data_IF_053508159840
#
_entry.id   IF_053508159840
#
_cell.length_a   1.000
_cell.length_b   1.000
_cell.length_c   1.000
_cell.angle_alpha   90.00
_cell.angle_beta   90.00
_cell.angle_gamma   90.00
#
_symmetry.space_group_name_H-M   'P 1'
#
loop_
_entity.id
_entity.type
_entity.pdbx_description
1 polymer ?
#
# COMPACT_ATOMS: atom_id res chain seq x y z
N UNK A 1 14.75 -29.59 8.33
CA UNK A 1 14.01 -29.16 9.65
C UNK A 1 12.76 -28.21 9.01
N UNK A 2 11.76 -28.14 9.22
CA UNK A 2 10.78 -27.25 9.02
C UNK A 2 11.12 -25.87 9.43
N UNK A 3 10.79 -24.50 9.08
CA UNK A 3 11.33 -23.07 9.17
C UNK A 3 11.00 -22.82 10.51
N UNK A 4 9.80 -23.24 11.25
CA UNK A 4 8.87 -23.00 12.01
C UNK A 4 9.91 -23.14 13.46
N UNK A 5 10.26 -24.47 13.56
CA UNK A 5 11.15 -25.08 14.45
C UNK A 5 12.25 -24.54 14.55
N UNK A 6 13.43 -24.23 13.59
CA UNK A 6 14.35 -23.32 13.28
C UNK A 6 13.91 -21.95 14.28
N UNK A 7 13.20 -21.07 14.14
CA UNK A 7 12.43 -19.42 14.46
C UNK A 7 12.38 -19.95 15.70
N UNK A 8 11.36 -21.04 16.39
CA UNK A 8 11.12 -20.92 17.92
C UNK A 8 12.22 -21.01 18.56
N UNK A 9 13.05 -22.09 18.12
CA UNK A 9 14.46 -22.60 18.90
C UNK A 9 15.45 -20.86 19.00
N UNK A 10 15.20 -19.93 17.79
CA UNK A 10 15.74 -19.15 17.90
C UNK A 10 14.79 -17.77 18.72
N UNK A 11 13.73 -17.65 18.68
CA UNK A 11 13.61 -16.72 19.84
C UNK A 11 13.77 -17.06 20.89
N UNK A 12 13.77 -18.67 21.38
CA UNK A 12 13.48 -18.98 22.87
C UNK A 12 15.31 -18.66 23.23
N UNK A 13 16.35 -18.65 22.65
CA UNK A 13 17.50 -18.48 23.11
C UNK A 13 17.53 -16.98 23.14
N UNK A 14 16.98 -16.13 22.27
CA UNK A 14 17.03 -15.05 22.51
C UNK A 14 16.63 -14.43 23.79
N UNK A 15 15.33 -14.90 23.91
CA UNK A 15 14.76 -14.51 25.22
C UNK A 15 15.41 -14.68 26.17
N UNK A 16 16.08 -16.01 26.68
CA UNK A 16 16.48 -16.73 27.60
C UNK A 16 18.21 -15.62 27.84
N UNK A 17 18.66 -15.39 26.73
CA UNK A 17 19.66 -14.52 26.47
C UNK A 17 19.87 -13.23 27.44
N UNK A 18 18.48 -12.30 26.45
CA UNK A 18 17.70 -11.01 27.06
C UNK A 18 16.99 -11.01 28.79
N UNK A 19 17.06 -11.91 29.49
CA UNK A 19 16.64 -12.71 30.51
C UNK A 19 17.95 -12.73 31.29
N UNK A 20 19.13 -13.05 31.10
CA UNK A 20 20.46 -13.29 31.68
C UNK A 20 20.93 -12.01 31.76
N UNK A 21 21.00 -11.09 30.70
CA UNK A 21 21.65 -9.78 30.66
C UNK A 21 20.95 -8.58 31.82
N UNK A 22 19.27 -8.69 31.66
CA UNK A 22 18.43 -7.95 32.53
C UNK A 22 18.71 -8.29 34.29
N UNK A 23 18.61 -9.78 34.55
CA UNK A 23 18.95 -10.19 35.85
C UNK A 23 20.48 -10.06 36.10
N UNK A 24 21.31 -9.58 35.60
CA UNK A 24 22.69 -9.45 35.53
C UNK A 24 23.15 -8.69 37.07
N UNK A 25 22.66 -7.29 36.76
CA UNK A 25 22.89 -6.72 37.72
C UNK A 25 22.19 -6.74 38.97
N UNK A 26 21.07 -7.22 38.84
CA UNK A 26 20.51 -7.48 40.14
C UNK A 26 20.87 -8.88 40.78
N UNK A 27 22.08 -9.50 40.13
CA UNK A 27 22.83 -10.55 41.03
C UNK A 27 23.32 -9.71 41.43
N UNK A 28 24.50 -8.88 41.32
CA UNK A 28 25.33 -8.18 41.54
C UNK A 28 24.52 -7.20 43.02
N UNK A 29 24.37 -7.96 43.73
CA UNK A 29 23.74 -6.77 44.91
C UNK A 29 25.40 -7.24 45.98
N UNK A 30 25.84 -6.17 45.89
CA UNK A 30 27.03 -6.18 46.96
C UNK A 30 27.05 -6.65 48.23
N UNK A 31 27.06 -7.55 49.02
CA UNK A 31 27.60 -7.76 50.25
C UNK A 31 28.17 -6.67 51.10
N UNK A 32 29.30 -6.11 50.17
CA UNK A 32 30.00 -5.37 50.77
C UNK A 32 29.48 -3.82 51.11
N UNK A 33 27.96 -3.30 50.39
CA UNK A 33 27.39 -2.03 51.43
C UNK A 33 26.81 -2.28 52.66
N UNK A 34 26.02 -3.56 52.79
CA UNK A 34 25.37 -4.03 53.47
C UNK A 34 26.06 -4.08 54.96
N UNK A 35 27.27 -4.57 54.93
CA UNK A 35 28.18 -5.03 56.09
C UNK A 35 29.00 -3.72 56.31
N UNK A 36 28.74 -2.72 55.42
CA UNK A 36 29.54 -0.95 55.67
C UNK A 36 28.10 -0.25 56.80
N UNK A 37 27.07 -0.71 56.35
CA UNK A 37 25.91 0.01 57.37
C UNK A 37 25.84 -0.40 58.73
N UNK A 38 25.76 -1.70 58.75
CA UNK A 38 25.72 -2.33 60.07
C UNK A 38 26.69 -2.00 61.00
N UNK A 39 28.18 -1.75 60.34
CA UNK A 39 29.27 -1.25 60.99
C UNK A 39 29.07 0.08 61.43
N UNK A 40 28.70 1.22 60.71
CA UNK A 40 28.41 2.49 60.55
C UNK A 40 27.21 2.59 61.76
N UNK A 41 26.31 1.29 61.84
CA UNK A 41 25.12 2.04 62.98
C UNK A 41 26.35 1.33 64.24
N UNK A 42 26.43 0.59 63.84
CA UNK A 42 27.26 -0.16 65.65
C UNK A 42 28.14 1.53 66.13
N UNK A 43 28.68 1.93 65.62
CA UNK A 43 29.67 2.95 65.38
C UNK A 43 28.77 4.21 66.30
N UNK A 44 27.82 4.31 65.75
CA UNK A 44 27.02 5.68 65.86
C UNK A 44 26.09 5.25 67.28
N UNK A 45 25.90 3.96 67.70
CA UNK A 45 25.27 3.74 69.20
C UNK A 45 26.43 3.91 69.93
N UNK A 46 27.59 3.23 69.70
CA UNK A 46 28.82 3.34 70.39
C UNK A 46 28.88 4.85 70.95
N UNK A 47 29.27 5.79 70.34
CA UNK A 47 29.05 7.18 70.15
C UNK A 47 27.98 7.84 71.14
N UNK A 48 26.63 7.30 71.59
CA UNK A 48 25.93 8.17 71.77
C UNK A 48 26.35 7.41 73.61
N UNK A 49 26.49 6.21 73.50
CA UNK A 49 26.79 5.42 75.07
C UNK A 49 28.31 6.39 75.45
N UNK A 50 28.85 6.59 74.51
CA UNK A 50 30.09 7.25 75.39
C UNK A 50 29.88 8.38 75.49
N UNK A 51 28.78 9.11 75.08
CA UNK A 51 28.28 10.68 75.74
C UNK A 51 27.69 10.37 76.91
N UNK A 52 27.07 9.76 77.37
CA UNK A 52 26.37 9.13 78.24
C UNK A 52 27.30 8.93 79.42
N UNK A 53 27.96 8.09 79.23
CA UNK A 53 28.93 7.77 80.68
C UNK A 53 29.90 8.84 80.59
N UNK A 54 30.04 10.02 79.83
CA UNK A 54 31.03 11.54 80.14
C UNK A 54 30.37 11.97 80.51
N UNK A 55 28.65 11.68 80.29
CA UNK A 55 28.15 12.79 81.02
C UNK A 55 27.79 13.01 82.29
N UNK A 56 27.41 11.22 82.97
CA UNK A 56 27.52 10.96 84.33
C UNK A 56 28.48 11.47 84.83
N UNK A 57 29.88 11.05 84.22
CA UNK A 57 30.77 11.01 85.30
C UNK A 57 31.42 12.89 85.54
N UNK A 58 30.78 13.25 84.44
CA UNK A 58 30.83 14.71 84.66
C UNK A 58 30.06 15.39 85.12
N UNK A 59 29.06 14.66 86.13
CA UNK A 59 27.88 15.38 87.22
C UNK A 59 28.24 14.07 88.16
N UNK A 60 29.12 13.75 88.40
CA UNK A 60 29.58 13.70 89.64
C UNK A 60 29.09 12.26 89.87
N UNK A 61 28.33 11.60 89.25
CA UNK A 61 27.12 10.06 89.40
C UNK A 61 28.30 8.97 89.52
N UNK A 62 29.49 9.26 89.13
CA UNK A 62 30.01 7.80 88.34
C UNK A 62 31.58 8.14 89.35
N UNK A 63 32.54 7.20 89.41
CA UNK A 63 33.58 7.07 90.04
C UNK A 63 34.86 7.31 88.75
N UNK A 64 35.67 7.76 88.80
CA UNK A 64 36.49 7.92 87.36
C UNK A 64 37.12 6.17 87.05
N UNK A 65 37.01 5.14 88.15
CA UNK A 65 37.28 3.70 87.97
C UNK A 65 36.37 3.01 87.50
N UNK A 66 35.30 3.81 87.82
CA UNK A 66 33.79 2.89 86.79
C UNK A 66 33.75 3.45 85.79
N UNK A 67 33.83 4.80 85.68
CA UNK A 67 34.23 5.34 83.76
C UNK A 67 35.06 4.50 83.15
N UNK A 68 35.94 4.23 83.40
CA UNK A 68 37.26 3.66 82.83
C UNK A 68 36.94 1.99 82.38
N UNK A 69 36.33 1.78 83.67
CA UNK A 69 36.16 0.22 83.10
C UNK A 69 34.56 0.25 81.91
N UNK A 70 33.85 0.66 82.50
CA UNK A 70 32.46 0.74 81.43
C UNK A 70 33.22 0.96 80.05
N UNK A 71 33.58 1.96 80.12
CA UNK A 71 34.39 2.82 78.75
C UNK A 71 35.36 1.42 77.76
N UNK A 72 35.92 1.00 78.74
CA UNK A 72 36.75 -0.19 78.13
C UNK A 72 35.85 -1.53 77.65
N UNK A 73 34.55 -1.19 78.30
CA UNK A 73 33.70 -2.81 78.07
C UNK A 73 33.14 -2.64 77.02
N UNK A 74 32.94 -1.09 76.87
CA UNK A 74 32.26 -0.33 75.22
C UNK A 74 32.93 -0.69 74.18
N UNK A 75 34.41 -0.29 74.34
CA UNK A 75 35.31 -0.59 73.11
C UNK A 75 35.34 -2.07 72.55
N UNK A 76 35.85 -2.79 73.59
CA UNK A 76 35.60 -4.55 73.31
C UNK A 76 34.80 -4.95 72.59
N UNK A 77 33.23 -4.21 73.38
CA UNK A 77 31.82 -4.73 72.40
C UNK A 77 32.12 -4.21 70.83
N UNK A 78 32.52 -3.18 70.63
CA UNK A 78 32.75 -2.39 69.45
C UNK A 78 33.36 -3.55 68.21
N UNK A 79 34.53 -3.55 69.16
CA UNK A 79 35.78 -4.12 68.60
C UNK A 79 34.99 -5.81 68.11
N UNK A 80 34.35 -6.71 69.16
CA UNK A 80 33.75 -7.80 68.23
C UNK A 80 32.04 -7.71 67.59
N UNK A 81 31.96 -6.49 67.44
CA UNK A 81 30.97 -6.12 66.40
C UNK A 81 31.75 -5.71 65.48
N UNK A 82 32.73 -5.24 65.41
CA UNK A 82 33.52 -5.09 64.08
C UNK A 82 34.19 -6.16 63.05
N UNK A 83 34.44 -7.29 63.91
CA UNK A 83 34.96 -8.45 63.56
C UNK A 83 34.15 -9.78 62.81
N UNK A 84 32.44 -9.52 63.78
CA UNK A 84 31.62 -10.68 63.31
C UNK A 84 30.70 -9.53 62.60
N UNK A 85 30.90 -9.32 61.40
CA UNK A 85 30.32 -8.39 60.12
C UNK A 85 28.95 -8.45 60.26
N UNK A 86 28.26 -9.20 60.81
CA UNK A 86 26.71 -9.46 60.94
C UNK A 86 25.86 -9.29 62.19
N UNK A 87 26.63 -9.23 63.14
CA UNK A 87 26.04 -8.84 64.85
C UNK A 87 25.91 -7.55 65.10
N UNK A 88 24.47 -7.16 65.22
CA UNK A 88 24.37 -6.28 66.25
C UNK A 88 24.40 -5.98 67.77
N UNK A 89 25.24 -5.50 68.21
CA UNK A 89 25.47 -6.25 69.84
C UNK A 89 24.46 -4.81 70.15
N UNK A 90 23.45 -5.51 70.49
CA UNK A 90 22.10 -5.02 71.23
C UNK A 90 22.10 -5.61 72.68
N UNK A 91 22.28 -4.64 73.87
CA UNK A 91 22.26 -4.87 74.82
C UNK A 91 20.87 -5.65 75.30
N UNK A 92 21.16 -6.16 76.12
CA UNK A 92 19.07 -6.97 76.52
C UNK A 92 18.13 -6.18 77.59
N UNK A 93 18.82 -4.72 77.80
CA UNK A 93 18.00 -3.90 79.15
C UNK A 93 17.44 -2.77 77.89
N UNK A 94 17.44 -2.88 76.53
CA UNK A 94 17.03 -1.81 75.88
C UNK A 94 15.48 -2.70 74.74
N UNK A 95 15.21 -3.74 75.77
CA UNK A 95 14.05 -4.58 74.53
C UNK A 95 12.36 -4.06 75.09
N UNK A 96 12.47 -3.19 75.96
CA UNK A 96 11.02 -2.20 76.35
C UNK A 96 10.46 -1.13 75.23
N UNK A 97 11.01 -1.20 73.74
CA UNK A 97 10.68 0.11 72.67
C UNK A 97 9.98 -1.00 71.86
N UNK A 98 8.34 -1.46 71.85
CA UNK A 98 7.62 -2.14 70.81
C UNK A 98 7.46 -1.92 69.49
N UNK A 99 8.16 -0.46 69.28
CA UNK A 99 8.39 0.28 68.11
C UNK A 99 9.45 -0.26 66.75
N UNK A 100 10.55 -0.27 68.21
CA UNK A 100 11.84 -0.99 67.26
C UNK A 100 11.81 -2.29 66.98
N UNK A 101 11.47 -3.48 67.87
CA UNK A 101 10.84 -4.92 67.53
C UNK A 101 10.22 -4.89 65.72
N UNK A 102 8.71 -4.26 66.33
CA UNK A 102 8.01 -4.47 65.06
C UNK A 102 9.12 -3.96 63.81
N UNK A 103 9.22 -2.37 63.95
CA UNK A 103 10.36 -2.05 62.61
C UNK A 103 11.41 -2.93 62.29
N UNK A 104 11.99 -3.89 63.47
CA UNK A 104 13.11 -5.02 62.92
C UNK A 104 12.25 -6.13 62.22
N UNK A 105 11.37 -6.47 62.94
CA UNK A 105 10.87 -7.79 62.05
C UNK A 105 10.05 -7.40 60.85
N UNK A 106 9.45 -5.99 60.45
CA UNK A 106 9.05 -5.75 59.54
C UNK A 106 10.15 -5.69 58.91
N UNK A 107 11.36 -5.25 58.65
CA UNK A 107 12.45 -5.02 57.70
C UNK A 107 12.87 -6.17 57.25
N UNK A 108 12.58 -7.30 58.44
CA UNK A 108 13.47 -8.71 57.84
C UNK A 108 12.39 -9.75 57.53
N UNK A 109 11.08 -9.25 57.27
CA UNK A 109 10.55 -9.89 57.02
C UNK A 109 10.23 -9.33 55.08
N UNK A 110 10.54 -7.82 54.97
CA UNK A 110 10.57 -7.18 53.38
C UNK A 110 11.87 -7.84 53.36
N UNK A 111 13.11 -7.74 53.77
CA UNK A 111 14.48 -8.77 53.16
C UNK A 111 13.62 -9.99 52.89
N UNK A 112 13.25 -10.36 53.19
CA UNK A 112 13.17 -12.20 53.03
C UNK A 112 12.22 -12.89 51.97
N UNK A 113 11.18 -11.80 51.30
CA UNK A 113 10.85 -12.16 49.77
C UNK A 113 11.51 -11.74 48.82
N UNK A 114 12.69 -10.65 49.01
CA UNK A 114 13.58 -10.23 47.85
C UNK A 114 14.82 -10.74 47.74
N UNK A 115 15.47 -11.91 48.63
CA UNK A 115 16.50 -12.18 48.85
C UNK A 115 16.41 -14.08 48.58
N UNK A 116 15.29 -14.93 48.45
CA UNK A 116 15.05 -15.87 48.22
C UNK A 116 15.88 -16.48 46.93
N UNK A 117 17.19 -17.26 47.24
CA UNK A 117 17.79 -17.74 45.80
C UNK A 117 16.71 -18.20 45.32
N UNK A 118 15.54 -18.85 45.79
CA UNK A 118 14.74 -19.82 44.82
C UNK A 118 13.49 -18.64 43.79
N UNK A 119 13.01 -16.98 45.22
CA UNK A 119 12.41 -16.53 44.51
C UNK A 119 12.83 -15.68 42.93
N UNK A 120 14.39 -15.63 42.75
CA UNK A 120 15.16 -15.02 41.94
C UNK A 120 14.88 -16.05 40.94
N UNK A 121 15.30 -17.51 41.00
CA UNK A 121 15.43 -18.57 39.61
C UNK A 121 13.44 -19.02 39.55
N UNK A 122 12.96 -18.72 40.21
CA UNK A 122 11.47 -18.55 39.70
C UNK A 122 10.92 -17.51 38.83
N UNK A 123 11.62 -16.34 38.81
CA UNK A 123 11.48 -15.15 38.46
C UNK A 123 12.25 -15.06 36.86
N UNK A 124 13.31 -15.83 37.07
CA UNK A 124 14.05 -15.86 35.45
C UNK A 124 13.67 -17.09 34.71
N UNK A 125 12.59 -18.30 35.21
CA UNK A 125 11.94 -19.04 34.79
C UNK A 125 10.62 -18.91 34.62
N UNK A 126 9.57 -18.16 35.11
CA UNK A 126 8.48 -17.67 35.34
C UNK A 126 8.33 -16.31 34.03
N UNK A 127 9.09 -15.35 34.06
CA UNK A 127 8.77 -14.38 32.81
C UNK A 127 9.01 -14.90 31.72
N UNK A 128 9.98 -15.79 31.50
CA UNK A 128 10.16 -16.07 29.35
C UNK A 128 9.26 -17.25 29.19
N UNK A 129 8.87 -17.66 30.16
CA UNK A 129 7.49 -18.91 30.12
C UNK A 129 6.63 -18.03 30.17
N UNK A 130 6.24 -17.16 30.91
CA UNK A 130 5.15 -16.28 30.69
C UNK A 130 5.02 -14.97 29.41
N UNK A 131 6.58 -14.83 29.01
CA UNK A 131 6.57 -14.19 27.67
C UNK A 131 6.35 -15.28 26.42
N UNK A 132 6.47 -16.80 26.53
CA UNK A 132 6.24 -17.35 25.53
C UNK A 132 4.92 -17.94 25.82
N UNK A 133 4.35 -17.74 26.65
CA UNK A 133 2.73 -17.99 26.72
C UNK A 133 1.77 -16.35 26.82
N UNK A 134 2.43 -15.42 26.59
CA UNK A 134 2.05 -14.50 26.45
C UNK A 134 1.47 -14.05 24.38
N UNK A 135 3.24 -14.93 24.08
CA UNK A 135 3.39 -15.22 22.84
C UNK A 135 2.28 -16.17 22.32
N UNK A 136 2.11 -17.19 22.52
CA UNK A 136 1.32 -18.68 22.77
C UNK A 136 -0.34 -17.93 22.82
N UNK A 137 -0.83 -17.23 23.25
CA UNK A 137 -2.14 -16.52 23.67
C UNK A 137 -2.74 -15.61 22.34
N UNK A 138 -1.75 -14.27 22.45
CA UNK A 138 -2.18 -13.34 21.94
C UNK A 138 -1.77 -12.92 20.71
N UNK A 139 -0.99 -13.41 19.90
CA UNK A 139 -0.62 -13.80 18.26
C UNK A 139 -1.71 -14.56 17.48
N UNK A 140 -2.11 -13.82 16.55
CA UNK A 140 -2.91 -14.73 15.56
C UNK A 140 -1.75 -15.22 14.55
N UNK A 141 -1.23 -16.22 14.89
CA UNK A 141 0.31 -16.88 14.01
C UNK A 141 -0.84 -17.86 12.62
N UNK A 142 -1.58 -17.64 12.51
CA UNK A 142 -2.30 -18.89 11.38
C UNK A 142 -1.78 -18.86 9.98
N UNK A 143 -1.92 -17.28 9.69
CA UNK A 143 -1.11 -17.05 8.32
C UNK A 143 0.32 -17.29 8.25
N UNK A 144 0.89 -17.09 9.10
CA UNK A 144 2.46 -17.47 8.86
C UNK A 144 2.82 -18.71 8.74
N UNK A 145 2.23 -19.46 10.07
CA UNK A 145 1.88 -20.91 9.86
C UNK A 145 1.83 -21.84 9.03
N UNK A 146 0.84 -20.93 8.11
CA UNK A 146 0.27 -21.69 6.65
C UNK A 146 0.93 -21.26 5.67
N UNK A 147 1.52 -20.27 5.64
CA UNK A 147 2.81 -20.29 4.76
C UNK A 147 4.17 -20.79 5.05
N UNK A 148 4.26 -20.86 5.84
CA UNK A 148 5.48 -22.74 6.10
C UNK A 148 5.03 -23.12 5.74
N UNK A 149 3.84 -24.02 6.19
CA UNK A 149 3.67 -25.30 5.91
C UNK A 149 3.10 -25.37 4.35
N UNK A 150 2.94 -24.52 3.64
CA UNK A 150 2.12 -24.27 2.17
C UNK A 150 3.90 -24.52 1.41
N UNK A 151 4.89 -23.65 2.04
CA UNK A 151 6.17 -23.96 1.29
C UNK A 151 6.69 -24.89 1.54
N UNK A 152 7.10 -25.80 3.13
CA UNK A 152 7.19 -27.23 2.88
C UNK A 152 6.64 -27.60 2.46
N UNK A 153 5.61 -28.29 1.60
CA UNK A 153 4.50 -29.09 1.51
C UNK A 153 3.90 -29.38 -0.21
N UNK A 154 4.66 -27.48 -0.97
CA UNK A 154 4.37 -27.39 -2.78
C UNK A 154 5.47 -26.62 -3.18
N UNK A 155 6.57 -26.46 -2.20
CA UNK A 155 7.83 -25.57 -2.81
C UNK A 155 8.55 -26.36 -3.41
N UNK A 156 8.55 -27.62 -3.87
CA UNK A 156 9.58 -28.33 -4.44
C UNK A 156 8.42 -28.11 -5.84
N UNK A 157 7.03 -28.23 -6.22
CA UNK A 157 5.65 -28.05 -7.04
C UNK A 157 5.91 -26.73 -7.78
N UNK A 158 6.20 -26.02 -6.75
CA UNK A 158 6.52 -24.67 -7.35
C UNK A 158 7.83 -23.87 -7.89
N UNK A 159 9.10 -25.22 -7.30
CA UNK A 159 9.84 -24.94 -8.23
C UNK A 159 10.44 -25.40 -9.65
N UNK A 160 9.21 -26.70 -9.80
CA UNK A 160 9.50 -27.57 -10.92
C UNK A 160 8.44 -26.89 -12.19
N UNK A 161 6.95 -26.13 -11.55
CA UNK A 161 6.53 -25.37 -12.57
C UNK A 161 6.93 -24.09 -13.01
N UNK A 162 7.68 -23.35 -12.14
CA UNK A 162 8.76 -22.38 -12.59
C UNK A 162 10.24 -22.91 -13.05
N UNK A 163 10.48 -23.72 -13.00
CA UNK A 163 11.72 -24.18 -14.09
C UNK A 163 11.09 -25.00 -15.62
N UNK A 164 9.98 -25.34 -15.58
CA UNK A 164 8.84 -25.68 -16.77
C UNK A 164 9.06 -27.39 -16.91
N UNK A 165 9.49 -28.13 -15.74
CA UNK A 165 9.31 -29.54 -15.41
C UNK A 165 8.06 -30.27 -15.51
N UNK A 166 6.99 -28.84 -15.11
CA UNK A 166 5.83 -29.95 -15.19
C UNK A 166 4.85 -28.28 -15.72
N UNK A 167 3.56 -28.36 -16.38
CA UNK A 167 3.12 -27.33 -16.92
C UNK A 167 1.89 -27.11 -16.22
N UNK A 168 1.40 -27.94 -14.87
CA UNK A 168 0.24 -28.03 -14.27
C UNK A 168 0.88 -28.33 -13.22
N UNK A 169 -0.36 -27.49 -11.89
CA UNK A 169 0.03 -28.36 -10.79
C UNK A 169 -0.13 -29.73 -10.36
N UNK A 170 0.13 -30.71 -9.68
CA UNK A 170 -0.66 -32.03 -9.05
C UNK A 170 -1.93 -31.08 -8.85
N UNK A 171 -2.87 -32.30 -8.75
CA UNK A 171 -4.59 -32.41 -8.54
C UNK A 171 -4.33 -31.91 -6.54
N UNK A 172 -3.07 -32.68 -6.21
CA UNK A 172 -3.33 -32.14 -4.31
C UNK A 172 -2.74 -30.92 -4.43
N UNK A 173 -1.39 -30.83 -5.26
CA UNK A 173 -1.59 -29.48 -4.76
C UNK A 173 -2.08 -27.75 -5.48
N UNK A 174 -2.88 -28.14 -6.60
CA UNK A 174 -4.01 -26.98 -6.60
C UNK A 174 -5.15 -27.26 -5.59
N UNK A 175 -5.34 -28.15 -4.74
CA UNK A 175 -6.24 -28.39 -3.56
C UNK A 175 -5.67 -26.63 -2.91
N UNK A 176 -4.76 -26.68 -2.64
CA UNK A 176 -4.24 -25.47 -1.80
C UNK A 176 -4.06 -24.34 -2.64
N UNK A 177 -4.42 -23.50 -3.44
CA UNK A 177 -4.02 -23.26 -4.75
C UNK A 177 -3.40 -21.60 -4.16
N UNK A 178 -3.88 -21.14 -2.93
CA UNK A 178 -3.69 -19.60 -2.26
C UNK A 178 -2.05 -20.46 -1.46
N UNK A 179 -1.52 -21.31 -0.61
CA UNK A 179 -0.37 -21.87 -0.55
C UNK A 179 0.60 -21.97 -2.00
N UNK A 180 0.35 -22.65 -2.78
CA UNK A 180 0.93 -22.74 -4.00
C UNK A 180 1.05 -21.34 -4.89
N UNK A 181 0.38 -20.67 -4.64
CA UNK A 181 0.84 -18.95 -5.07
C UNK A 181 1.88 -18.65 -4.31
N UNK A 182 1.85 -18.35 -2.80
CA UNK A 182 2.30 -18.10 -1.77
C UNK A 182 3.74 -18.46 -2.27
N UNK A 183 4.03 -19.92 -2.49
CA UNK A 183 5.05 -20.93 -2.38
C UNK A 183 5.98 -20.46 -3.59
N UNK A 184 5.12 -20.30 -5.15
CA UNK A 184 5.46 -19.67 -6.30
C UNK A 184 6.50 -18.27 -6.29
N UNK A 185 5.42 -17.37 -5.34
CA UNK A 185 5.78 -15.98 -4.89
C UNK A 185 7.16 -15.85 -4.05
N UNK A 186 7.58 -16.84 -3.47
CA UNK A 186 8.34 -16.79 -2.62
C UNK A 186 9.50 -17.12 -3.27
N UNK A 187 9.37 -18.55 -4.00
CA UNK A 187 10.27 -19.10 -4.74
C UNK A 187 11.40 -18.24 -5.69
N UNK A 188 10.65 -17.46 -6.31
CA UNK A 188 10.75 -16.26 -7.73
C UNK A 188 11.75 -15.02 -6.69
N UNK A 189 10.52 -14.45 -5.66
CA UNK A 189 12.13 -13.75 -4.83
C UNK A 189 13.19 -14.12 -4.07
N UNK A 190 13.35 -15.43 -4.02
CA UNK A 190 14.59 -16.29 -3.58
C UNK A 190 15.62 -16.35 -4.57
N UNK A 191 15.00 -16.27 -6.08
CA UNK A 191 15.76 -16.30 -7.09
C UNK A 191 15.13 -15.25 -8.05
N UNK A 192 15.44 -13.93 -7.22
CA UNK A 192 15.04 -13.05 -7.87
C UNK A 192 15.73 -11.87 -9.38
N UNK A 193 16.98 -13.14 -9.27
CA UNK A 193 17.79 -12.97 -10.80
C UNK A 193 17.04 -13.53 -11.75
N UNK A 194 16.86 -14.45 -11.67
CA UNK A 194 16.30 -15.49 -12.57
C UNK A 194 15.32 -14.57 -13.60
N UNK A 195 15.20 -13.96 -14.34
CA UNK A 195 14.45 -13.78 -15.35
C UNK A 195 13.07 -14.55 -15.79
N UNK A 196 13.45 -15.78 -16.03
CA UNK A 196 12.88 -17.08 -16.65
C UNK A 196 11.63 -17.08 -15.40
N UNK A 197 12.09 -17.28 -14.34
CA UNK A 197 11.31 -17.57 -12.83
C UNK A 197 10.40 -16.23 -13.39
N UNK A 198 10.72 -14.91 -13.58
CA UNK A 198 9.52 -14.19 -13.68
C UNK A 198 8.38 -14.11 -14.36
N UNK A 199 9.23 -14.66 -15.41
CA UNK A 199 7.85 -14.42 -17.03
C UNK A 199 7.75 -16.20 -16.82
N UNK A 200 7.68 -17.05 -15.77
CA UNK A 200 6.17 -18.02 -15.47
C UNK A 200 5.35 -17.44 -14.53
N UNK A 201 6.46 -16.31 -13.62
CA UNK A 201 4.89 -16.15 -12.86
C UNK A 201 4.15 -15.11 -13.36
N UNK A 202 4.43 -14.14 -14.50
CA UNK A 202 3.92 -13.76 -15.07
C UNK A 202 2.39 -14.51 -15.75
N UNK A 203 3.02 -15.33 -16.26
CA UNK A 203 2.60 -16.41 -17.31
C UNK A 203 1.10 -16.84 -16.62
N UNK A 204 1.43 -17.04 -15.03
CA UNK A 204 0.35 -17.89 -14.15
C UNK A 204 -0.52 -16.92 -13.51
N UNK A 205 -0.25 -15.65 -13.82
CA UNK A 205 -0.51 -13.90 -13.14
C UNK A 205 -1.65 -13.93 -14.55
N UNK A 206 -1.31 -13.78 -15.90
CA UNK A 206 -2.37 -13.75 -16.94
C UNK A 206 -3.16 -14.78 -17.05
N UNK A 207 -3.19 -16.26 -16.96
CA UNK A 207 -4.18 -17.32 -16.20
C UNK A 207 -4.91 -16.79 -15.51
N UNK A 208 -4.52 -16.09 -14.63
CA UNK A 208 -5.75 -15.66 -13.83
C UNK A 208 -6.40 -14.25 -13.55
N UNK A 209 -5.98 -13.67 -14.84
CA UNK A 209 -6.76 -12.70 -15.31
C UNK A 209 -6.24 -11.41 -14.96
N UNK A 210 -4.91 -11.81 -13.66
CA UNK A 210 -4.39 -10.81 -13.08
C UNK A 210 -3.08 -9.62 -13.87
N UNK A 211 -3.75 -8.77 -14.42
CA UNK A 211 -2.67 -8.61 -15.71
C UNK A 211 -1.85 -7.10 -15.18
N UNK A 212 -2.34 -6.94 -14.31
CA UNK A 212 -1.41 -5.56 -13.48
C UNK A 212 -0.12 -6.38 -12.66
N UNK A 213 -0.23 -7.30 -11.73
CA UNK A 213 0.74 -8.21 -11.11
C UNK A 213 1.41 -8.61 -12.60
N UNK A 214 1.17 -8.98 -13.42
CA UNK A 214 1.83 -9.62 -14.87
C UNK A 214 3.12 -8.88 -15.49
N UNK A 215 2.25 -7.65 -15.72
CA UNK A 215 2.82 -6.40 -16.15
C UNK A 215 4.22 -6.26 -15.12
N UNK A 216 4.03 -6.19 -13.95
CA UNK A 216 5.24 -6.23 -12.78
C UNK A 216 6.09 -7.17 -12.96
N UNK A 217 5.53 -8.36 -12.81
CA UNK A 217 6.63 -9.76 -13.14
C UNK A 217 7.54 -9.44 -14.59
N UNK A 218 6.62 -9.30 -15.69
CA UNK A 218 7.49 -8.98 -16.94
C UNK A 218 8.13 -8.12 -16.67
N UNK A 219 8.10 -6.76 -16.39
CA UNK A 219 8.63 -5.51 -16.33
C UNK A 219 10.30 -5.77 -15.46
N UNK A 220 10.17 -6.61 -14.24
CA UNK A 220 11.27 -7.36 -13.97
C UNK A 220 12.43 -8.03 -14.32
N UNK A 221 11.76 -9.23 -15.89
CA UNK A 221 12.41 -10.23 -16.11
C UNK A 221 13.14 -9.50 -16.99
N UNK A 222 12.31 -8.26 -17.49
CA UNK A 222 12.77 -7.70 -18.99
C UNK A 222 13.81 -6.45 -18.47
N UNK A 223 13.91 -6.25 -17.27
CA UNK A 223 14.80 -5.56 -16.53
C UNK A 223 16.40 -6.19 -16.57
N UNK A 224 16.04 -7.73 -15.87
CA UNK A 224 17.00 -8.56 -15.78
C UNK A 224 17.74 -9.33 -16.89
N UNK A 225 16.66 -9.57 -18.02
CA UNK A 225 17.19 -9.69 -19.72
C UNK A 225 16.69 -9.20 -20.37
N UNK A 226 16.76 -7.97 -21.53
CA UNK A 226 16.37 -7.27 -22.03
C UNK A 226 16.17 -7.79 -23.19
N UNK A 227 17.78 -8.52 -23.44
CA UNK A 227 18.45 -9.13 -24.93
C UNK A 227 17.56 -10.48 -24.92
N UNK A 228 16.73 -10.69 -24.01
CA UNK A 228 16.34 -12.14 -24.51
C UNK A 228 15.07 -11.46 -25.17
N UNK A 229 14.77 -12.79 -26.26
CA UNK A 229 13.53 -12.42 -26.92
C UNK A 229 12.19 -12.55 -27.10
N UNK A 230 12.45 -14.00 -26.05
CA UNK A 230 11.19 -14.17 -25.45
C UNK A 230 10.61 -12.88 -24.37
N UNK A 231 11.32 -12.66 -23.34
CA UNK A 231 11.13 -11.92 -22.45
C UNK A 231 11.03 -10.03 -22.97
N UNK A 232 11.83 -9.83 -23.73
CA UNK A 232 10.97 -8.79 -24.45
C UNK A 232 10.15 -8.58 -25.23
N UNK A 233 9.47 -9.20 -25.96
CA UNK A 233 8.45 -9.54 -26.95
C UNK A 233 7.42 -10.65 -25.64
N UNK A 234 7.16 -11.04 -24.79
CA UNK A 234 6.34 -11.28 -23.71
C UNK A 234 5.80 -10.35 -23.15
N UNK A 235 6.87 -8.53 -22.36
CA UNK A 235 6.97 -8.02 -22.20
C UNK A 235 6.07 -6.86 -22.77
N UNK A 236 6.41 -6.55 -24.18
CA UNK A 236 5.82 -5.53 -24.83
C UNK A 236 4.17 -5.72 -25.30
N UNK A 237 4.06 -7.45 -25.59
CA UNK A 237 2.99 -8.00 -25.91
C UNK A 237 1.94 -8.06 -24.78
N UNK A 238 2.41 -8.42 -23.74
CA UNK A 238 1.14 -8.34 -22.60
C UNK A 238 0.59 -6.83 -22.49
N UNK A 239 2.27 -5.91 -22.37
CA UNK A 239 1.76 -4.08 -22.62
C UNK A 239 0.91 -3.79 -23.40
N UNK A 240 1.03 -3.72 -24.70
CA UNK A 240 0.34 -3.70 -25.28
C UNK A 240 -1.20 -3.85 -25.57
N UNK A 241 -1.50 -5.07 -25.50
CA UNK A 241 -2.95 -5.53 -25.21
C UNK A 241 -3.57 -4.94 -23.38
N UNK A 242 -2.45 -4.76 -22.63
CA UNK A 242 -2.70 -4.11 -21.87
C UNK A 242 -3.61 -2.53 -21.84
N UNK A 243 -2.74 -2.08 -22.84
CA UNK A 243 -2.80 -0.70 -23.42
C UNK A 243 -4.12 -0.34 -24.26
N UNK A 244 -4.64 -1.53 -24.41
CA UNK A 244 -6.21 -1.34 -25.69
C UNK A 244 -5.17 -1.24 -26.82
N UNK A 245 -4.40 -1.63 -26.98
CA UNK A 245 -3.48 -1.74 -28.44
C UNK A 245 -2.70 -0.68 -28.80
N UNK A 246 -2.75 0.23 -27.70
CA UNK A 246 -1.42 0.97 -28.11
C UNK A 246 -0.23 0.34 -27.74
N UNK A 247 0.83 0.75 -28.45
CA UNK A 247 2.15 1.06 -28.52
C UNK A 247 3.02 1.85 -28.34
N UNK A 248 3.17 1.57 -26.86
CA UNK A 248 3.69 3.00 -25.91
C UNK A 248 5.27 2.67 -26.88
N UNK A 249 6.39 4.04 -25.83
CA UNK A 249 7.80 3.90 -26.47
C UNK A 249 8.55 2.78 -25.57
N UNK A 250 8.30 2.37 -24.18
CA UNK A 250 8.60 1.08 -23.73
C UNK A 250 8.44 -0.39 -24.49
N UNK A 251 7.08 -0.46 -24.85
CA UNK A 251 6.93 -2.02 -25.81
C UNK A 251 7.67 -1.89 -26.79
N UNK A 252 7.57 -0.69 -27.67
CA UNK A 252 7.91 -0.43 -29.01
C UNK A 252 9.87 -0.68 -28.74
N UNK A 253 10.18 0.26 -27.87
CA UNK A 253 11.64 -0.33 -27.62
C UNK A 253 12.01 -1.60 -27.43
N UNK A 254 11.36 -2.96 -26.62
CA UNK A 254 11.54 -4.23 -26.34
C UNK A 254 11.13 -5.09 -27.26
N UNK A 255 10.41 -4.31 -28.51
CA UNK A 255 10.57 -4.89 -29.53
C UNK A 255 11.59 -4.53 -30.32
N UNK A 256 11.87 -3.46 -30.68
CA UNK A 256 12.95 -3.05 -31.46
C UNK A 256 14.22 -3.89 -31.52
N UNK A 257 14.56 -3.93 -29.61
CA UNK A 257 15.82 -4.72 -29.37
C UNK A 257 15.57 -6.38 -29.49
N UNK A 258 14.70 -7.08 -29.60
CA UNK A 258 14.43 -8.29 -29.90
C UNK A 258 14.58 -8.34 -31.50
N UNK A 259 14.00 -7.33 -32.42
CA UNK A 259 14.29 -7.25 -33.47
C UNK A 259 15.16 -7.19 -34.01
N UNK A 260 16.61 -6.58 -33.32
CA UNK A 260 17.86 -6.62 -33.93
C UNK A 260 18.54 -7.86 -34.11
N UNK A 261 17.77 -8.64 -32.74
CA UNK A 261 18.39 -10.20 -32.68
C UNK A 261 18.08 -10.87 -33.46
N UNK A 262 16.73 -10.72 -33.50
CA UNK A 262 15.83 -11.62 -34.46
C UNK A 262 15.01 -11.08 -35.80
N UNK A 263 15.36 -10.76 -36.53
CA UNK A 263 14.83 -9.85 -37.61
C UNK A 263 13.60 -10.11 -37.81
N UNK A 264 13.42 -11.65 -38.33
CA UNK A 264 12.44 -12.46 -38.56
C UNK A 264 11.33 -12.89 -37.37
N UNK A 265 11.32 -12.05 -36.37
CA UNK A 265 9.93 -12.97 -35.18
C UNK A 265 9.11 -12.23 -35.58
N UNK A 266 8.27 -12.85 -36.06
CA UNK A 266 6.31 -12.99 -36.75
C UNK A 266 6.03 -12.08 -35.84
N UNK A 267 5.89 -12.00 -34.40
CA UNK A 267 5.23 -11.87 -33.51
C UNK A 267 5.30 -10.77 -33.24
N UNK A 268 6.66 -10.11 -33.18
CA UNK A 268 7.44 -8.88 -33.06
C UNK A 268 7.03 -7.81 -34.30
N UNK A 269 7.35 -8.41 -35.26
CA UNK A 269 6.91 -7.38 -36.51
C UNK A 269 5.36 -7.16 -36.81
N UNK A 270 4.52 -7.98 -36.29
CA UNK A 270 2.79 -7.98 -35.91
C UNK A 270 2.59 -7.24 -35.09
N UNK A 271 2.97 -6.88 -33.88
CA UNK A 271 2.91 -6.16 -32.71
C UNK A 271 3.23 -4.80 -33.08
N UNK A 272 5.08 -4.39 -33.92
CA UNK A 272 5.12 -2.90 -34.41
C UNK A 272 4.44 -2.88 -35.72
N UNK A 273 3.61 -3.49 -36.87
CA UNK A 273 2.71 -3.49 -37.27
C UNK A 273 1.31 -2.60 -37.22
N UNK A 274 0.92 -3.50 -36.27
CA UNK A 274 -0.34 -2.88 -35.42
C UNK A 274 -0.24 -1.44 -34.58
N UNK A 275 1.03 -1.49 -33.84
CA UNK A 275 1.15 -0.22 -33.19
C UNK A 275 1.57 0.90 -34.04
N UNK A 276 2.20 0.51 -35.17
CA UNK A 276 2.41 2.14 -36.13
C UNK A 276 1.16 2.50 -36.80
N UNK A 277 0.13 1.94 -36.95
CA UNK A 277 -0.96 1.75 -37.56
C UNK A 277 -1.84 2.83 -36.65
N UNK A 278 -1.65 1.93 -35.45
CA UNK A 278 -2.73 2.60 -34.08
C UNK A 278 -1.87 4.39 -33.76
N UNK A 279 -0.86 4.41 -34.01
CA UNK A 279 -0.09 5.62 -33.97
C UNK A 279 -0.29 6.67 -35.11
N UNK A 280 -0.88 6.47 -36.35
CA UNK A 280 -0.51 6.62 -37.39
C UNK A 280 -0.03 6.99 -38.20
N UNK A 281 1.14 6.49 -37.79
CA UNK A 281 2.94 6.07 -38.59
C UNK A 281 2.19 5.12 -39.81
N UNK A 282 1.22 5.24 -40.68
CA UNK A 282 1.12 4.31 -41.70
C UNK A 282 1.71 3.87 -42.46
N UNK A 283 2.92 4.64 -42.84
CA UNK A 283 4.09 4.31 -43.73
C UNK A 283 4.97 3.42 -43.10
N UNK A 284 5.15 3.15 -41.56
CA UNK A 284 5.83 2.37 -41.36
C UNK A 284 5.33 1.02 -40.83
N UNK A 285 3.95 1.11 -40.79
CA UNK A 285 2.53 0.05 -40.36
C UNK A 285 3.05 -0.85 -42.04
N UNK A 286 2.71 -0.26 -42.79
CA UNK A 286 3.31 -0.75 -44.40
C UNK A 286 4.25 -1.93 -44.41
N UNK A 287 5.45 -0.81 -44.01
CA UNK A 287 6.90 -1.52 -44.47
C UNK A 287 6.80 -2.84 -43.19
N UNK A 288 6.18 -2.45 -42.14
CA UNK A 288 6.63 -3.56 -41.32
C UNK A 288 5.79 -5.49 -41.74
N UNK A 289 4.01 -4.86 -42.28
CA UNK A 289 3.22 -6.03 -42.90
C UNK A 289 4.24 -6.28 -44.49
N UNK A 290 5.06 -5.68 -44.88
CA UNK A 290 5.70 -6.23 -46.41
C UNK A 290 6.46 -7.24 -45.94
N UNK A 291 7.75 -6.57 -44.59
CA UNK A 291 8.37 -7.63 -44.25
C UNK A 291 7.88 -9.18 -43.72
N UNK A 292 6.73 -8.88 -42.97
CA UNK A 292 6.11 -9.99 -42.11
C UNK A 292 5.91 -11.08 -43.77
N UNK A 293 5.06 -10.72 -44.41
CA UNK A 293 4.65 -11.11 -45.96
C UNK A 293 5.91 -11.82 -46.22
N UNK A 294 6.87 -11.19 -46.70
CA UNK A 294 7.96 -12.18 -47.54
C UNK A 294 8.42 -12.60 -46.34
N UNK A 295 8.72 -13.05 -45.29
CA UNK A 295 9.32 -14.18 -44.69
C UNK A 295 8.33 -15.14 -44.29
N UNK A 296 7.24 -14.96 -44.40
CA UNK A 296 6.26 -15.90 -44.57
C UNK A 296 6.17 -16.84 -45.58
N UNK A 297 6.22 -16.28 -46.75
CA UNK A 297 6.59 -16.55 -48.33
C UNK A 297 7.50 -17.30 -48.34
N UNK A 298 8.71 -16.92 -47.31
CA UNK A 298 9.50 -17.96 -47.55
C UNK A 298 9.77 -18.98 -47.15
N UNK A 299 9.00 -19.48 -46.21
CA UNK A 299 8.68 -20.67 -45.70
C UNK A 299 7.76 -21.60 -46.46
N UNK A 300 8.23 -23.03 -45.94
CA UNK A 300 7.47 -23.90 -46.53
C UNK A 300 6.60 -24.39 -46.03
N UNK A 301 5.16 -24.96 -46.42
CA UNK A 301 3.78 -25.31 -45.93
C UNK A 301 2.78 -23.92 -47.40
N UNK A 302 1.61 -24.27 -46.55
CA UNK A 302 0.40 -23.73 -47.07
C UNK A 302 0.24 -22.42 -45.72
N UNK A 303 0.35 -20.99 -46.47
CA UNK A 303 0.38 -19.88 -45.67
C UNK A 303 -0.82 -18.80 -46.31
N UNK A 304 -1.65 -19.45 -46.83
CA UNK A 304 -2.21 -18.43 -48.19
C UNK A 304 -3.59 -18.07 -47.01
N UNK A 305 -3.87 -18.59 -45.63
CA UNK A 305 -4.53 -18.45 -45.12
C UNK A 305 -3.88 -16.66 -44.11
N UNK A 306 -3.08 -16.90 -43.56
CA UNK A 306 -1.97 -15.67 -43.50
C UNK A 306 -1.58 -14.55 -43.84
N UNK A 307 -1.21 -14.82 -45.04
CA UNK A 307 -1.02 -13.49 -46.04
C UNK A 307 -2.45 -13.19 -46.29
N UNK A 308 -3.85 -13.91 -46.71
CA UNK A 308 -4.99 -13.14 -46.98
C UNK A 308 -5.46 -12.00 -45.23
N UNK A 309 -4.86 -13.09 -44.37
CA UNK A 309 -5.27 -11.49 -43.04
C UNK A 309 -4.32 -10.21 -42.92
N UNK A 310 -2.71 -10.38 -43.67
CA UNK A 310 -2.39 -9.32 -43.56
C UNK A 310 -2.71 -8.98 -44.99
N UNK A 311 -3.09 -9.29 -46.04
CA UNK A 311 -3.64 -7.98 -47.12
C UNK A 311 -4.98 -7.67 -46.28
N UNK A 312 -5.73 -8.00 -45.71
CA UNK A 312 -6.70 -7.77 -44.99
C UNK A 312 -6.54 -6.50 -43.83
N UNK A 313 -5.38 -6.47 -43.04
CA UNK A 313 -4.41 -5.66 -42.43
C UNK A 313 -4.03 -4.25 -43.05
N UNK A 314 -3.64 -4.99 -43.81
CA UNK A 314 -3.15 -3.53 -45.13
C UNK A 314 -3.77 -2.81 -45.71
N UNK A 315 -5.16 -3.21 -45.88
CA UNK A 315 -6.40 -2.60 -46.60
C UNK A 315 -6.84 -1.93 -45.40
N UNK A 316 -7.10 -2.05 -44.26
CA UNK A 316 -7.89 -1.73 -43.11
C UNK A 316 -6.62 -0.63 -42.61
N UNK A 317 -5.43 -0.57 -42.96
CA UNK A 317 -4.35 0.51 -42.59
C UNK A 317 -4.90 1.54 -43.74
N UNK A 318 -4.80 1.41 -44.95
CA UNK A 318 -4.96 2.19 -45.82
C UNK A 318 -5.94 2.67 -45.45
N UNK A 319 -7.43 2.25 -45.59
CA UNK A 319 -8.68 2.75 -44.90
C UNK A 319 -8.79 4.13 -44.34
N UNK A 320 -8.14 3.84 -42.93
CA UNK A 320 -7.45 4.35 -41.70
C UNK A 320 -6.34 5.52 -42.39
N UNK A 321 -5.36 5.18 -42.70
CA UNK A 321 -4.73 6.44 -43.68
C UNK A 321 -6.01 7.43 -44.70
N UNK A 322 -6.38 6.87 -45.25
CA UNK A 322 -7.20 7.58 -46.41
C UNK A 322 -8.63 8.74 -45.34
N UNK A 323 -8.68 8.02 -44.40
CA UNK A 323 -9.83 8.53 -43.38
C UNK A 323 -9.14 9.79 -42.80
N UNK A 324 -7.60 9.42 -42.44
CA UNK A 324 -6.91 10.59 -41.53
C UNK A 324 -6.46 11.91 -42.06
N UNK A 325 -6.51 11.26 -43.32
CA UNK A 325 -5.99 12.26 -45.06
C UNK A 325 -7.10 13.24 -45.25
N UNK A 326 -8.31 12.52 -44.95
CA UNK A 326 -9.50 13.16 -45.46
C UNK A 326 -10.02 14.15 -44.52
N UNK A 327 -9.99 13.81 -42.95
CA UNK A 327 -9.42 14.92 -42.21
C UNK A 327 -8.80 15.78 -41.51
N UNK A 328 -7.34 15.48 -42.40
CA UNK A 328 -6.13 16.29 -42.06
C UNK A 328 -6.63 17.64 -43.61
N UNK A 329 -7.00 16.94 -44.82
CA UNK A 329 -7.93 17.76 -45.94
C UNK A 329 -8.89 18.87 -45.60
N UNK A 330 -9.27 18.48 -44.72
CA UNK A 330 -10.58 19.40 -44.52
C UNK A 330 -10.15 20.58 -43.35
N UNK A 331 -8.96 20.13 -42.55
CA UNK A 331 -7.91 21.04 -41.75
C UNK A 331 -7.03 21.83 -42.40
N UNK A 332 -6.71 21.68 -44.10
CA UNK A 332 -5.27 22.08 -44.76
C UNK A 332 -5.42 22.59 -45.82
N UNK A 333 -7.16 23.56 -46.22
CA UNK A 333 -7.42 24.55 -46.75
C UNK A 333 -8.20 25.85 -46.33
N UNK A 334 -7.14 26.56 -45.26
CA UNK A 334 -7.44 28.01 -44.97
C UNK A 334 -7.61 28.88 -46.22
N UNK A 335 -8.29 28.92 -47.11
CA UNK A 335 -8.55 30.02 -47.45
C UNK A 335 -9.37 30.17 -48.37
N UNK A 336 -11.08 30.35 -47.75
CA UNK A 336 -11.66 31.18 -48.69
C UNK A 336 -12.68 31.45 -47.02
N UNK A 337 -12.93 32.63 -46.75
CA UNK A 337 -14.01 33.31 -45.87
C UNK A 337 -14.42 32.98 -44.61
N UNK A 338 -13.87 33.06 -43.64
CA UNK A 338 -14.01 32.79 -42.46
C UNK A 338 -15.51 32.27 -41.78
N UNK A 339 -16.06 31.21 -42.94
CA UNK A 339 -17.59 30.97 -42.55
C UNK A 339 -17.87 29.04 -42.81
N UNK A 340 -16.88 28.31 -42.86
CA UNK A 340 -16.71 27.48 -43.00
C UNK A 340 -16.44 26.67 -41.92
N UNK A 341 -16.23 27.04 -40.61
CA UNK A 341 -15.94 26.23 -39.67
C UNK A 341 -16.68 24.72 -39.97
N UNK A 342 -16.16 23.76 -39.90
CA UNK A 342 -17.75 22.29 -39.41
C UNK A 342 -18.52 22.38 -38.55
N UNK A 343 -19.68 23.14 -38.97
CA UNK A 343 -20.56 23.42 -37.84
C UNK A 343 -20.74 21.74 -37.20
N UNK A 344 -20.14 22.41 -35.95
CA UNK A 344 -20.41 21.56 -35.09
C UNK A 344 -21.91 22.16 -34.14
N UNK A 345 -22.34 21.57 -34.41
CA UNK A 345 -23.67 22.71 -33.81
C UNK A 345 -23.86 22.24 -32.61
N UNK A 346 -23.41 23.47 -32.01
CA UNK A 346 -22.82 23.90 -30.83
C UNK A 346 -23.89 24.11 -29.69
N UNK A 347 -24.39 23.82 -28.80
CA UNK A 347 -25.37 24.14 -27.98
C UNK A 347 -24.91 25.35 -27.14
N UNK A 348 -25.63 25.87 -27.37
CA UNK A 348 -25.37 27.76 -26.42
C UNK A 348 -26.17 27.32 -25.15
N UNK A 349 -25.72 27.27 -23.58
CA UNK A 349 -27.19 26.98 -22.79
C UNK A 349 -26.44 28.11 -21.70
N UNK A 350 -26.93 29.31 -21.72
CA UNK A 350 -27.45 29.47 -20.31
C UNK A 350 -28.07 29.51 -19.03
N UNK A 351 -26.86 29.35 -17.88
CA UNK A 351 -27.76 28.95 -16.80
C UNK A 351 -27.70 30.05 -15.66
N UNK A 352 -29.07 30.13 -15.33
CA UNK A 352 -29.42 31.17 -14.40
C UNK A 352 -29.80 30.15 -13.24
N UNK A 353 -30.04 30.86 -11.43
CA UNK A 353 -29.95 30.02 -10.13
C UNK A 353 -30.57 30.80 -9.64
N UNK A 354 -31.63 30.45 -8.76
CA UNK A 354 -32.32 31.04 -8.15
C UNK A 354 -31.92 32.13 -6.77
N UNK A 355 -32.10 33.11 -6.99
CA UNK A 355 -31.60 33.56 -5.59
C UNK A 355 -31.47 32.84 -3.91
N UNK A 356 -32.64 31.95 -3.59
CA UNK A 356 -33.17 31.61 -2.48
C UNK A 356 -32.42 30.48 -2.83
N UNK A 357 -31.99 29.50 -3.69
CA UNK A 357 -31.09 28.12 -3.82
C UNK A 357 -29.85 28.51 -3.67
N UNK A 358 -29.65 29.48 -4.28
CA UNK A 358 -27.87 30.01 -4.83
C UNK A 358 -27.46 30.01 -3.08
N UNK A 359 -28.00 30.56 -2.22
CA UNK A 359 -27.74 30.28 -0.68
C UNK A 359 -27.01 29.05 -0.32
N UNK A 360 -27.71 28.01 -0.79
CA UNK A 360 -27.26 26.63 -0.92
C UNK A 360 -25.90 25.88 -0.99
N UNK A 361 -25.52 26.54 -2.37
CA UNK A 361 -24.71 26.50 -3.11
C UNK A 361 -23.19 26.15 -1.95
N UNK A 362 -22.45 25.28 -2.09
CA UNK A 362 -21.10 25.19 -1.27
C UNK A 362 -19.76 25.62 -2.56
N UNK A 363 -18.82 26.02 -2.47
CA UNK A 363 -17.58 26.10 -3.11
C UNK A 363 -17.33 24.62 -3.67
N UNK A 364 -17.58 24.06 -2.90
CA UNK A 364 -17.38 22.50 -3.97
C UNK A 364 -17.95 21.21 -4.41
N UNK A 365 -19.18 22.35 -4.46
CA UNK A 365 -19.89 21.66 -5.55
C UNK A 365 -19.92 22.02 -6.62
N UNK A 366 -20.05 20.77 -7.56
CA UNK A 366 -20.00 20.76 -8.45
C UNK A 366 -21.47 20.71 -9.59
N UNK A 367 -21.12 21.93 -10.97
CA UNK A 367 -22.24 21.87 -11.68
C UNK A 367 -22.38 20.72 -13.41
N UNK A 368 -23.07 20.14 -13.32
CA UNK A 368 -22.94 19.18 -14.38
C UNK A 368 -24.45 20.05 -15.83
N UNK A 369 -23.78 19.93 -16.42
CA UNK A 369 -24.41 19.91 -17.52
C UNK A 369 -24.58 19.23 -18.77
N UNK A 370 -25.39 18.49 -18.90
CA UNK A 370 -25.77 17.65 -19.89
C UNK A 370 -26.85 17.25 -21.28
N UNK A 371 -26.98 16.69 -22.35
CA UNK A 371 -27.44 16.52 -23.31
C UNK A 371 -28.09 15.28 -23.63
N UNK A 372 -29.16 15.01 -23.23
CA UNK A 372 -29.60 13.29 -23.50
C UNK A 372 -30.65 13.43 -24.19
N UNK A 373 -30.92 11.91 -24.76
CA UNK A 373 -32.47 11.63 -25.51
C UNK A 373 -33.46 11.70 -23.95
N UNK A 374 -34.70 12.37 -24.95
CA UNK A 374 -35.90 12.66 -24.21
C UNK A 374 -36.41 10.80 -23.33
N UNK A 375 -36.03 10.10 -24.24
CA UNK A 375 -36.43 8.66 -23.36
C UNK A 375 -35.73 7.94 -22.45
N UNK A 376 -34.37 8.76 -22.21
CA UNK A 376 -33.40 8.18 -21.49
C UNK A 376 -32.45 8.08 -21.59
N UNK A 377 -31.42 7.62 -21.53
CA UNK A 377 -30.06 6.88 -21.47
C UNK A 377 -28.53 7.27 -21.27
N UNK A 378 -27.94 7.37 -22.30
CA UNK A 378 -26.17 7.95 -21.87
C UNK A 378 -26.51 9.17 -22.25
N UNK A 379 -25.80 10.10 -21.66
CA UNK A 379 -25.63 11.43 -22.22
C UNK A 379 -24.85 11.59 -23.14
N UNK A 380 -25.53 12.50 -24.60
CA UNK A 380 -24.47 12.60 -25.92
C UNK A 380 -23.27 13.76 -25.61
N UNK A 381 -23.73 14.94 -24.98
CA UNK A 381 -22.13 16.08 -24.23
C UNK A 381 -22.88 16.48 -22.95
N UNK A 382 -21.70 16.28 -22.42
CA UNK A 382 -21.54 16.34 -20.57
C UNK A 382 -20.51 17.24 -20.44
N UNK A 383 -20.88 18.25 -19.51
CA UNK A 383 -19.84 20.15 -19.32
C UNK A 383 -19.87 19.56 -17.66
N UNK A 384 -18.86 19.56 -17.31
CA UNK A 384 -18.68 19.85 -15.85
C UNK A 384 -17.65 20.75 -15.24
N UNK A 385 -18.34 22.00 -14.38
CA UNK A 385 -18.26 23.00 -14.16
C UNK A 385 -18.28 23.16 -12.61
N UNK A 386 -17.49 24.49 -11.67
CA UNK A 386 -17.63 24.46 -10.81
C UNK A 386 -18.52 25.07 -10.64
N UNK A 387 -19.88 24.72 -9.30
CA UNK A 387 -21.41 25.68 -8.97
C UNK A 387 -21.23 26.87 -8.39
N UNK A 388 -19.74 27.38 -8.03
CA UNK A 388 -19.41 28.71 -7.85
C UNK A 388 -19.43 29.79 -8.99
N UNK A 389 -19.00 29.31 -10.52
CA UNK A 389 -18.71 29.90 -11.36
C UNK A 389 -19.99 30.22 -11.71
N UNK A 390 -21.52 29.58 -11.66
CA UNK A 390 -22.84 30.00 -11.52
C UNK A 390 -23.36 30.95 -11.19
N UNK A 391 -22.80 30.81 -9.40
CA UNK A 391 -23.27 31.89 -8.26
C UNK A 391 -23.05 33.02 -8.61
N UNK A 392 -21.25 33.01 -8.56
CA UNK A 392 -20.97 34.22 -9.05
C UNK A 392 -21.24 34.84 -10.43
N UNK A 393 -22.02 34.17 -11.39
CA UNK A 393 -22.47 35.05 -12.51
C UNK A 393 -23.22 35.68 -12.62
N UNK A 394 -23.55 37.32 -12.33
CA UNK A 394 -24.65 37.67 -12.23
C UNK A 394 -25.51 38.53 -13.67
N UNK A 395 -24.83 37.55 -14.56
CA UNK A 395 -26.19 37.38 -15.92
C UNK A 395 -25.99 36.51 -16.60
N UNK A 396 -26.10 34.88 -15.69
CA UNK A 396 -26.17 33.92 -15.70
C UNK A 396 -24.81 33.45 -16.65
N UNK A 397 -24.78 31.61 -16.21
CA UNK A 397 -23.37 31.10 -16.91
C UNK A 397 -23.42 30.63 -18.30
N UNK A 398 -23.23 31.12 -19.09
CA UNK A 398 -23.14 30.57 -20.69
C UNK A 398 -22.36 29.86 -20.54
N UNK A 399 -22.69 28.18 -21.30
CA UNK A 399 -21.81 27.28 -21.24
C UNK A 399 -22.72 26.71 -23.06
N UNK A 400 -21.38 26.31 -23.64
CA UNK A 400 -21.48 25.49 -24.77
C UNK A 400 -20.97 24.35 -24.75
N UNK A 401 -21.88 23.51 -25.59
CA UNK A 401 -22.26 21.70 -25.64
C UNK A 401 -21.89 21.78 -26.98
N UNK A 402 -20.78 21.27 -27.02
CA UNK A 402 -20.72 20.01 -28.61
C UNK A 402 -20.23 18.92 -28.72
N UNK A 403 -20.04 18.48 -30.05
CA UNK A 403 -19.35 16.94 -29.99
C UNK A 403 -18.07 16.45 -29.48
N UNK A 404 -17.17 18.00 -29.03
CA UNK A 404 -16.20 17.64 -28.08
C UNK A 404 -16.38 16.97 -26.74
N UNK A 405 -17.60 17.69 -26.14
CA UNK A 405 -18.07 17.06 -24.99
C UNK A 405 -18.85 16.09 -24.99
N UNK A 406 -18.59 14.59 -25.79
CA UNK A 406 -19.28 13.63 -26.03
C UNK A 406 -18.51 12.46 -25.03
N UNK A 407 -18.79 11.83 -24.63
CA UNK A 407 -18.02 10.59 -23.76
C UNK A 407 -17.55 9.24 -24.40
N UNK A 408 -18.55 9.30 -25.50
CA UNK A 408 -17.71 8.24 -26.96
C UNK A 408 -18.27 8.88 -27.88
N UNK A 409 -16.90 8.26 -29.01
CA UNK A 409 -16.73 8.96 -29.98
C UNK A 409 -17.86 8.95 -31.32
N UNK A 410 -18.44 7.28 -31.00
CA UNK A 410 -19.28 6.94 -31.52
C UNK A 410 -21.10 7.69 -30.99
N UNK A 411 -21.15 8.36 -30.42
CA UNK A 411 -22.31 8.81 -29.48
C UNK A 411 -22.03 10.17 -29.53
N UNK A 412 -22.18 10.88 -30.37
CA UNK A 412 -22.73 12.19 -30.83
C UNK A 412 -23.93 13.38 -30.61
N UNK A 413 -23.90 14.42 -30.24
CA UNK A 413 -24.94 15.47 -30.76
C UNK A 413 -25.39 15.56 -31.92
N UNK A 414 -24.31 16.12 -32.50
CA UNK A 414 -24.60 16.39 -34.28
C UNK A 414 -25.45 14.59 -34.59
N UNK A 415 -24.93 14.02 -34.89
CA UNK A 415 -25.28 12.60 -35.29
C UNK A 415 -27.15 11.95 -34.42
N UNK A 416 -27.16 12.51 -33.32
CA UNK A 416 -28.57 12.35 -32.18
C UNK A 416 -29.72 13.72 -33.41
N UNK A 417 -28.87 14.73 -33.53
CA UNK A 417 -29.31 16.04 -34.21
C UNK A 417 -30.04 15.66 -35.64
N UNK A 418 -28.85 14.86 -36.54
CA UNK A 418 -28.82 14.52 -38.29
C UNK A 418 -30.08 13.21 -38.07
N UNK A 419 -29.97 12.49 -37.09
CA UNK A 419 -31.20 11.78 -36.72
C UNK A 419 -32.57 12.02 -36.72
N UNK A 420 -32.92 13.04 -36.36
CA UNK A 420 -34.19 14.02 -35.33
C UNK A 420 -34.82 13.19 -34.39
N UNK A 421 -33.92 13.17 -33.41
CA UNK A 421 -33.95 12.05 -32.21
C UNK A 421 -34.86 14.00 -30.86
N UNK A 422 -35.87 13.10 -30.37
CA UNK A 422 -35.96 14.33 -29.43
C UNK A 422 -34.92 14.20 -28.18
N UNK A 423 -34.73 15.63 -27.98
CA UNK A 423 -33.26 16.10 -26.99
C UNK A 423 -33.59 16.81 -25.97
N UNK A 424 -33.19 16.52 -25.12
CA UNK A 424 -33.61 17.28 -23.37
C UNK A 424 -31.90 17.61 -22.53
N UNK A 425 -32.01 18.79 -22.35
CA UNK A 425 -30.81 19.80 -21.75
C UNK A 425 -31.35 19.21 -19.88
N UNK A 426 -30.29 18.97 -19.13
CA UNK A 426 -29.82 18.18 -17.64
C UNK A 426 -29.78 19.25 -17.21
N UNK A 427 -29.46 20.24 -16.06
CA UNK A 427 -28.36 21.06 -15.60
C UNK A 427 -28.91 20.63 -13.95
N UNK A 428 -27.41 19.94 -13.39
CA UNK A 428 -27.75 19.88 -12.05
C UNK A 428 -26.44 20.57 -11.32
N UNK A 429 -26.76 21.18 -9.59
CA UNK A 429 -25.77 21.08 -9.44
C UNK A 429 -25.20 20.18 -8.12
N UNK A 430 -24.53 19.19 -8.30
CA UNK A 430 -23.94 18.34 -7.44
C UNK A 430 -23.71 18.41 -5.95
N UNK A 431 -23.65 17.93 -4.63
CA UNK A 431 -23.37 18.28 -3.50
C UNK A 431 -22.78 17.09 -3.27
N UNK A 432 -22.39 16.17 -4.13
CA UNK A 432 -21.56 14.60 -3.61
C UNK A 432 -20.52 14.70 -4.29
N UNK A 433 -20.28 15.59 -5.75
CA UNK A 433 -19.13 15.62 -6.84
C UNK A 433 -19.69 14.38 -7.73
N UNK A 434 -20.91 13.67 -7.99
CA UNK A 434 -20.84 12.45 -8.30
C UNK A 434 -21.61 12.83 -9.70
N UNK A 435 -21.60 12.08 -10.96
CA UNK A 435 -22.01 12.23 -12.20
C UNK A 435 -23.69 11.49 -11.94
N UNK A 436 -24.04 10.60 -10.82
CA UNK A 436 -24.94 10.13 -10.52
C UNK A 436 -26.09 10.94 -9.87
N UNK A 437 -27.33 11.03 -9.97
CA UNK A 437 -28.27 11.76 -9.31
C UNK A 437 -28.25 11.59 -7.59
N UNK A 438 -28.18 12.00 -6.87
CA UNK A 438 -28.39 11.98 -5.87
C UNK A 438 -29.53 12.59 -4.88
N UNK A 439 -30.02 12.50 -3.78
CA UNK A 439 -31.23 13.35 -3.03
C UNK A 439 -30.24 14.60 -2.38
N UNK A 440 -31.07 15.64 -2.63
CA UNK A 440 -30.35 17.11 -1.65
C UNK A 440 -30.14 17.64 -3.32
N UNK A 441 -29.50 17.42 -4.40
CA UNK A 441 -29.04 18.41 -5.00
C UNK A 441 -29.85 19.33 -6.26
N UNK A 442 -29.38 20.10 -6.64
CA UNK A 442 -30.12 20.87 -7.26
C UNK A 442 -30.50 21.26 -8.75
N UNK A 443 -31.41 21.18 -9.03
CA UNK A 443 -31.66 20.75 -10.32
C UNK A 443 -32.26 21.50 -11.05
N UNK A 444 -32.05 21.98 -12.51
CA UNK A 444 -33.06 22.97 -13.68
C UNK A 444 -34.24 21.67 -14.44
N UNK A 445 -35.23 22.52 -14.38
CA UNK A 445 -36.42 22.00 -15.25
C UNK A 445 -35.43 21.46 -16.37
N UNK A 446 -36.01 20.44 -16.77
CA UNK A 446 -35.72 20.26 -18.06
C UNK A 446 -35.94 20.12 -19.47
N UNK A 447 -35.37 20.96 -20.34
CA UNK A 447 -35.73 21.42 -21.52
C UNK A 447 -35.46 20.86 -22.69
N UNK A 448 -36.76 20.89 -23.54
CA UNK A 448 -36.57 20.31 -24.42
C UNK A 448 -35.50 21.60 -25.63
N UNK A 449 -34.35 20.26 -26.47
CA UNK A 449 -34.33 21.05 -27.52
C UNK A 449 -34.80 21.11 -28.76
N UNK A 450 -35.39 22.25 -29.40
CA UNK A 450 -35.94 22.67 -30.25
C UNK A 450 -34.29 23.15 -31.68
N UNK A 451 -34.39 21.99 -32.64
CA UNK A 451 -33.10 22.22 -33.70
C UNK A 451 -33.54 22.04 -34.61
N UNK A 452 -34.99 21.59 -34.91
CA UNK A 452 -35.80 21.12 -36.33
C UNK A 452 -35.73 22.16 -37.34
N UNK A 453 -35.43 23.88 -36.87
CA UNK A 453 -36.14 24.84 -37.35
C UNK A 453 -35.00 26.07 -37.96
N UNK A 454 -33.42 25.90 -36.82
CA UNK A 454 -32.21 26.58 -36.62
C UNK A 454 -31.56 26.79 -38.00
N UNK A 455 -31.86 27.97 -38.87
CA UNK A 455 -31.12 28.40 -39.52
C UNK A 455 -29.60 29.20 -38.83
N UNK A 456 -30.07 29.19 -37.70
CA UNK A 456 -28.84 29.54 -36.93
C UNK A 456 -27.42 28.29 -36.62
N UNK A 457 -26.71 28.76 -36.82
CA UNK A 457 -25.37 27.83 -36.41
C UNK A 457 -25.51 27.18 -34.92
N UNK A 458 -26.24 28.05 -33.80
CA UNK A 458 -26.03 27.91 -32.28
C UNK A 458 -27.38 27.85 -31.87
N UNK A 459 -28.42 26.89 -30.79
CA UNK A 459 -29.29 26.75 -30.08
C UNK A 459 -29.14 27.48 -29.18
N UNK A 460 -29.43 28.60 -28.55
CA UNK A 460 -29.66 29.06 -27.67
C UNK A 460 -31.11 28.25 -26.98
N UNK A 461 -30.37 27.63 -25.19
CA UNK A 461 -31.36 27.45 -24.64
C UNK A 461 -30.96 28.18 -23.07
N UNK A 462 -32.23 28.66 -22.26
CA UNK A 462 -31.91 29.27 -21.09
C UNK A 462 -32.23 28.38 -20.05
N UNK A 463 -31.92 28.24 -18.87
CA UNK A 463 -32.28 27.33 -17.86
C UNK A 463 -32.32 27.75 -16.56
N UNK A 464 -33.09 27.70 -15.86
CA UNK A 464 -33.05 28.01 -14.10
C UNK A 464 -32.65 26.76 -13.34
N UNK A 465 -32.05 27.02 -12.20
CA UNK A 465 -32.02 25.89 -11.37
C UNK A 465 -32.61 26.69 -9.95
N UNK A 466 -34.25 25.84 -10.07
CA UNK A 466 -34.73 26.10 -9.10
C UNK A 466 -35.66 24.94 -8.16
N UNK A 467 -35.11 23.99 -8.39
CA UNK A 467 -35.44 22.79 -7.81
C UNK A 467 -34.30 21.72 -6.85
N UNK A 468 -35.25 21.57 -5.79
CA UNK A 468 -34.30 20.51 -5.10
C UNK A 468 -34.70 19.24 -4.97
N UNK A 469 -34.01 17.98 -5.57
CA UNK A 469 -34.04 16.54 -5.61
C UNK A 469 -34.52 15.68 -4.24
N UNK A 470 -35.48 15.66 -4.31
CA UNK A 470 -35.83 14.94 -2.96
C UNK A 470 -35.35 13.84 -2.20
#
# INVERSE_FOLDING_TARGET
MPTLVIFVALAIILAILLAVIVLLPWLRVDKSAQNNQLIALNVEVFKERLAELTADYSNGSMTESEFNTQKTELERQLLLASEDKNRVVVDQGSLNSDSTNAALLKAKREMQVTRSGKARLTILVCVPLLIVLGYFLSADRSAVVQFWQAQDNVGQVADDLLTGKIDAPPEWAAEDSAGLMAAIQANVHHHAHDAKRWMRLADIYLAFEAVDQALEAQSRAYRLAPEDEEVAVGYAQTRFFASGGMLDSSGRRALQTALQKNPDHQGAQMLMAMGEARAGNFEQAHAWVARLKEGISKRDGDHSAALNSLDELSRSITEQQQAASQQAANDANPQVDSTQSITAQAVAVTLTIDSEIAKAVSDSDTLFVSIQQQQGGAPLAVKRLQAKDLVNAKQGLSVQLSDNDAMMPTHTLSKAMSAGQELVIKARVSKTGKAMPASGDLVAADSKLDYQDSEQQQVEVNMNIDQKLP
#
